data_IF_947625064091
#
_entry.id   IF_947625064091
#
_cell.length_a   1.000
_cell.length_b   1.000
_cell.length_c   1.000
_cell.angle_alpha   90.00
_cell.angle_beta   90.00
_cell.angle_gamma   90.00
#
_symmetry.space_group_name_H-M   'P 1'
#
loop_
_entity.id
_entity.type
_entity.pdbx_description
1 polymer ?
#
# COMPACT_ATOMS: atom_id res chain seq x y z
N UNK A 1 34.88 -0.76 9.62
CA UNK A 1 33.60 0.03 9.62
C UNK A 1 32.80 -1.50 9.38
N UNK A 2 31.41 -1.35 10.30
CA UNK A 2 30.51 -2.21 10.49
C UNK A 2 29.52 -2.08 8.76
N UNK A 3 29.18 -3.24 8.16
CA UNK A 3 28.51 -3.03 7.12
C UNK A 3 27.07 -2.56 7.22
N UNK A 4 26.77 -1.64 6.37
CA UNK A 4 25.11 -1.19 6.76
C UNK A 4 24.20 -3.06 6.54
N UNK A 5 23.25 -2.38 7.17
CA UNK A 5 22.07 -4.13 7.15
C UNK A 5 21.09 -3.05 6.01
N UNK A 6 20.29 -4.12 5.60
CA UNK A 6 19.45 -4.08 4.75
C UNK A 6 18.18 -3.00 5.46
N UNK A 7 17.84 -3.40 6.61
CA UNK A 7 17.19 -2.34 7.27
C UNK A 7 17.52 -0.86 7.20
N UNK A 8 18.69 -0.87 7.29
CA UNK A 8 19.88 0.70 7.60
C UNK A 8 19.90 1.14 6.28
N UNK A 9 19.55 0.25 5.29
CA UNK A 9 19.72 0.70 3.28
C UNK A 9 18.58 1.36 3.27
N UNK A 10 17.19 0.97 4.00
CA UNK A 10 15.57 0.95 3.70
C UNK A 10 15.64 2.50 4.33
N UNK A 11 16.56 2.68 5.93
CA UNK A 11 16.25 3.93 6.39
C UNK A 11 16.89 4.99 5.77
N UNK A 12 17.97 4.67 4.93
CA UNK A 12 18.73 5.83 4.04
C UNK A 12 17.72 6.63 2.73
N UNK A 13 17.05 5.60 2.04
CA UNK A 13 16.49 5.63 1.13
C UNK A 13 14.92 7.01 1.67
N UNK A 14 14.46 6.38 2.86
CA UNK A 14 13.66 7.07 3.52
C UNK A 14 13.99 8.42 3.60
N UNK A 15 15.16 8.70 4.07
CA UNK A 15 15.69 10.11 4.68
C UNK A 15 15.95 10.88 2.95
N UNK A 16 16.19 10.25 1.91
CA UNK A 16 16.30 10.74 0.54
C UNK A 16 14.66 11.34 -0.13
N UNK A 17 13.88 10.19 0.60
CA UNK A 17 12.77 10.94 0.39
C UNK A 17 11.89 11.99 0.84
N UNK A 18 12.59 11.74 1.57
CA UNK A 18 11.60 12.81 3.10
C UNK A 18 12.61 14.67 2.53
N UNK A 19 13.92 14.10 2.40
CA UNK A 19 14.55 15.46 1.50
C UNK A 19 13.93 16.00 0.52
N UNK A 20 13.47 15.28 -0.34
CA UNK A 20 13.13 15.42 -1.83
C UNK A 20 11.44 16.40 -1.60
N UNK A 21 10.99 15.88 -0.45
CA UNK A 21 9.62 16.37 -0.14
C UNK A 21 10.10 17.51 0.79
N UNK A 22 10.12 17.77 1.22
CA UNK A 22 10.95 18.83 1.77
C UNK A 22 11.32 20.09 0.81
N UNK A 23 12.04 19.51 -0.04
CA UNK A 23 12.48 20.66 -1.03
C UNK A 23 11.04 20.91 -1.92
N UNK A 24 10.74 19.46 -1.91
CA UNK A 24 9.22 20.19 -2.96
C UNK A 24 8.99 21.15 -2.73
N UNK A 25 8.00 20.93 -1.48
CA UNK A 25 7.69 21.28 -0.70
C UNK A 25 7.72 23.07 -0.47
N UNK A 26 8.88 23.10 0.03
CA UNK A 26 9.32 24.40 -0.16
C UNK A 26 9.73 25.33 -1.38
N UNK A 27 9.72 24.59 -2.76
CA UNK A 27 9.87 25.39 -3.53
C UNK A 27 8.37 25.86 -4.26
N UNK A 28 7.51 25.12 -3.62
CA UNK A 28 6.20 25.82 -3.95
C UNK A 28 5.69 26.87 -3.19
N UNK A 29 6.17 27.11 -2.00
CA UNK A 29 6.15 28.39 -0.97
C UNK A 29 6.83 29.55 -1.09
N UNK A 30 8.25 29.24 -1.73
CA UNK A 30 9.43 30.32 -1.72
C UNK A 30 8.68 31.19 -3.04
N UNK A 31 8.90 32.88 -2.61
CA UNK A 31 8.63 33.72 -3.46
C UNK A 31 10.24 34.02 -4.31
N UNK A 32 11.18 34.25 -3.72
CA UNK A 32 12.60 34.71 -3.98
C UNK A 32 13.05 33.82 -5.43
N UNK A 33 13.57 34.56 -6.33
CA UNK A 33 14.13 33.44 -7.36
C UNK A 33 15.40 32.96 -7.53
N UNK A 34 15.95 33.23 -6.57
CA UNK A 34 17.65 32.69 -6.57
C UNK A 34 17.32 31.55 -5.09
N UNK A 35 16.58 31.67 -4.22
CA UNK A 35 16.32 30.25 -3.41
C UNK A 35 15.68 29.97 -4.03
N UNK A 36 14.72 29.62 -4.99
CA UNK A 36 13.93 28.58 -6.23
C UNK A 36 14.89 27.99 -7.07
N UNK A 37 16.02 28.48 -7.24
CA UNK A 37 17.17 28.02 -8.05
C UNK A 37 18.24 26.97 -7.01
N UNK A 38 18.19 27.01 -6.27
CA UNK A 38 19.28 26.67 -4.95
C UNK A 38 18.57 24.92 -4.96
N UNK A 39 17.08 25.27 -4.40
CA UNK A 39 16.11 24.05 -4.29
C UNK A 39 16.31 23.24 -5.17
N UNK A 40 16.16 24.06 -6.80
CA UNK A 40 15.73 22.86 -7.96
C UNK A 40 16.98 22.34 -7.84
N UNK A 41 17.88 22.66 -7.78
CA UNK A 41 19.53 22.11 -8.20
C UNK A 41 19.63 21.06 -7.02
N UNK A 42 19.01 20.96 -5.58
CA UNK A 42 19.28 20.06 -4.87
C UNK A 42 18.66 19.09 -4.81
N UNK A 43 17.15 19.64 -5.66
CA UNK A 43 16.28 18.74 -5.54
C UNK A 43 16.78 17.57 -6.83
N UNK A 44 17.24 18.11 -7.87
CA UNK A 44 17.58 17.14 -9.07
C UNK A 44 19.05 16.37 -8.62
N UNK A 45 19.49 16.75 -7.30
CA UNK A 45 20.93 15.82 -6.78
C UNK A 45 20.45 15.28 -6.12
N UNK A 46 19.08 15.38 -5.33
CA UNK A 46 18.17 14.05 -4.48
C UNK A 46 17.85 12.91 -5.28
N UNK A 47 17.27 13.35 -6.54
CA UNK A 47 16.35 12.73 -7.34
C UNK A 47 17.33 11.89 -8.14
N UNK A 48 18.83 12.26 -8.82
CA UNK A 48 19.76 11.55 -9.15
C UNK A 48 20.47 10.82 -8.65
N UNK A 49 20.34 11.33 -7.19
CA UNK A 49 20.75 9.68 -6.03
C UNK A 49 19.77 9.11 -5.77
N UNK A 50 18.54 9.11 -5.66
CA UNK A 50 17.50 8.08 -5.54
C UNK A 50 17.39 7.37 -7.29
N UNK A 51 17.71 8.03 -8.27
CA UNK A 51 17.94 7.12 -9.27
C UNK A 51 19.15 6.05 -9.60
N UNK A 52 20.03 6.51 -9.06
CA UNK A 52 21.33 5.64 -8.68
C UNK A 52 21.42 4.43 -7.91
N UNK A 53 20.39 5.01 -6.35
CA UNK A 53 20.12 4.01 -5.54
C UNK A 53 19.35 2.68 -6.55
N UNK A 54 18.18 3.21 -7.26
CA UNK A 54 17.22 2.15 -7.88
C UNK A 54 17.81 1.64 -9.23
N UNK A 55 18.89 1.88 -9.51
CA UNK A 55 19.93 1.41 -10.69
C UNK A 55 20.85 0.36 -9.77
N UNK A 56 21.20 0.87 -8.66
CA UNK A 56 22.01 -0.37 -8.14
C UNK A 56 20.83 -1.27 -7.51
N UNK A 57 19.78 -1.44 -7.40
CA UNK A 57 18.94 -2.25 -6.59
C UNK A 57 18.79 -3.00 -7.72
N UNK A 58 18.19 -2.81 -9.15
CA UNK A 58 17.49 -2.96 -10.12
C UNK A 58 18.79 -4.33 -10.88
N UNK A 59 19.99 -4.05 -10.48
CA UNK A 59 21.15 -4.28 -10.78
C UNK A 59 21.53 -5.66 -9.96
N UNK A 60 21.55 -5.64 -8.59
CA UNK A 60 21.82 -6.28 -7.71
C UNK A 60 20.58 -7.21 -7.33
N UNK A 61 19.47 -6.98 -7.93
CA UNK A 61 18.12 -8.15 -7.87
C UNK A 61 18.06 -8.74 -8.48
N UNK A 62 18.29 -8.17 -9.65
CA UNK A 62 17.89 -9.22 -11.02
C UNK A 62 19.54 -9.98 -11.21
N UNK A 63 20.55 -9.95 -10.89
CA UNK A 63 21.48 -10.89 -11.06
C UNK A 63 21.83 -11.70 -10.55
N UNK A 64 21.33 -13.25 -10.77
CA UNK A 64 21.70 -14.38 -9.97
C UNK A 64 21.04 -14.40 -8.41
N UNK A 65 21.08 -16.04 -8.53
CA UNK A 65 20.70 -16.66 -6.95
C UNK A 65 21.05 -16.34 -5.67
N UNK A 66 21.90 -16.30 -5.46
CA UNK A 66 22.45 -16.32 -4.40
C UNK A 66 22.74 -14.52 -3.42
N UNK A 67 21.91 -14.61 -2.53
CA UNK A 67 20.64 -13.76 -2.01
C UNK A 67 21.92 -12.97 -0.75
N UNK A 68 23.08 -13.85 -0.12
CA UNK A 68 23.98 -12.69 0.66
C UNK A 68 25.10 -12.65 -0.21
N UNK A 69 25.12 -12.83 -1.26
CA UNK A 69 26.19 -12.06 -2.03
C UNK A 69 25.61 -10.29 -2.34
N UNK A 70 24.57 -10.49 -2.87
CA UNK A 70 23.82 -9.26 -3.28
C UNK A 70 23.10 -8.35 -2.16
N UNK A 71 23.23 -8.89 -0.92
CA UNK A 71 22.99 -7.73 -0.18
C UNK A 71 24.12 -7.00 0.47
N UNK A 72 25.32 -7.88 0.62
CA UNK A 72 26.65 -7.54 0.58
C UNK A 72 26.90 -6.07 -0.61
N UNK A 73 26.83 -6.88 -1.44
CA UNK A 73 27.07 -5.58 -2.60
C UNK A 73 26.40 -4.40 -2.56
N UNK A 74 24.80 -4.47 -2.26
CA UNK A 74 24.63 -3.29 -2.13
C UNK A 74 24.91 -1.99 -0.98
N UNK A 75 24.82 -3.08 -0.27
CA UNK A 75 25.16 -2.44 1.27
C UNK A 75 26.56 -1.77 1.00
N UNK A 76 27.70 -2.38 0.12
CA UNK A 76 28.81 -1.56 -0.18
C UNK A 76 28.64 -0.52 -0.83
N UNK A 77 27.84 -0.73 -2.10
CA UNK A 77 27.40 0.79 -2.94
C UNK A 77 26.79 1.93 -1.82
N UNK A 78 26.07 1.54 -0.71
CA UNK A 78 25.68 2.46 -0.15
C UNK A 78 26.73 3.72 0.96
N UNK A 79 27.10 2.55 1.50
CA UNK A 79 28.52 2.38 2.13
C UNK A 79 29.12 3.67 1.76
N UNK A 80 29.26 3.80 -0.03
CA UNK A 80 30.96 4.51 -0.97
C UNK A 80 30.16 5.52 -0.86
N UNK A 81 28.75 5.70 -1.12
CA UNK A 81 27.81 7.40 -0.89
C UNK A 81 27.28 7.70 0.12
N UNK A 82 27.73 7.29 0.85
CA UNK A 82 27.08 7.35 2.76
C UNK A 82 27.60 9.10 2.57
N UNK A 83 28.51 9.45 2.79
CA UNK A 83 29.22 10.77 2.96
C UNK A 83 28.53 11.86 1.87
N UNK A 84 28.47 11.72 0.80
CA UNK A 84 27.33 12.01 -0.19
C UNK A 84 26.74 12.55 -0.03
N UNK A 85 25.43 11.48 0.50
CA UNK A 85 24.02 11.57 1.17
C UNK A 85 23.77 12.18 2.38
N UNK A 86 25.12 12.22 3.47
CA UNK A 86 24.95 13.32 4.72
C UNK A 86 25.26 14.66 4.10
N UNK A 87 25.78 14.76 2.87
CA UNK A 87 25.82 16.39 2.86
C UNK A 87 25.08 16.95 2.04
N UNK A 88 24.17 15.69 1.05
CA UNK A 88 23.03 16.32 0.47
C UNK A 88 21.72 16.58 1.78
N UNK A 89 21.48 15.46 2.61
CA UNK A 89 20.85 15.87 3.82
C UNK A 89 20.93 17.13 4.60
N UNK A 90 22.66 17.44 4.95
CA UNK A 90 23.13 18.28 5.87
C UNK A 90 22.41 19.77 4.88
N UNK A 91 22.65 20.06 3.79
CA UNK A 91 22.59 20.93 2.58
C UNK A 91 21.09 21.42 2.44
N UNK A 92 20.01 20.19 2.25
CA UNK A 92 18.35 20.45 2.63
C UNK A 92 18.06 20.83 3.99
N UNK A 93 18.55 20.60 5.12
CA UNK A 93 17.99 20.84 6.20
C UNK A 93 18.40 22.29 6.64
N UNK A 94 19.86 23.02 6.23
CA UNK A 94 20.14 24.34 6.18
C UNK A 94 19.44 25.22 5.00
N UNK A 95 19.16 24.66 3.69
CA UNK A 95 17.91 25.18 2.77
C UNK A 95 16.97 25.61 2.75
N UNK A 96 15.88 23.84 3.21
CA UNK A 96 14.88 24.43 3.69
C UNK A 96 14.55 24.41 4.93
N UNK A 97 15.39 24.86 6.37
CA UNK A 97 14.63 24.90 7.15
C UNK A 97 14.07 24.12 7.69
N UNK A 98 13.93 22.83 7.49
CA UNK A 98 12.90 21.50 8.16
C UNK A 98 14.49 20.47 8.31
N UNK A 99 13.63 20.03 9.58
CA UNK A 99 14.24 18.71 9.74
C UNK A 99 14.20 17.39 8.61
N UNK A 100 15.22 17.01 8.33
CA UNK A 100 14.93 15.14 8.32
C UNK A 100 15.20 14.21 9.22
N UNK A 101 14.61 13.32 8.97
CA UNK A 101 14.53 12.37 10.41
C UNK A 101 15.37 11.21 10.04
N UNK A 102 16.15 11.38 11.56
CA UNK A 102 17.64 10.69 11.50
C UNK A 102 16.68 8.86 11.51
N UNK A 103 18.03 8.05 10.80
CA UNK A 103 17.88 6.41 10.64
C UNK A 103 16.91 6.24 11.94
N UNK A 104 17.48 6.63 12.97
CA UNK A 104 16.92 6.13 14.70
C UNK A 104 15.31 6.40 14.39
N UNK A 105 14.92 7.51 14.55
CA UNK A 105 13.62 8.37 14.33
C UNK A 105 12.65 7.20 13.35
N UNK A 106 13.53 6.94 12.07
CA UNK A 106 12.72 6.05 11.40
C UNK A 106 12.26 4.44 11.99
N UNK A 107 13.44 3.91 12.47
CA UNK A 107 13.37 2.76 12.94
C UNK A 107 12.05 2.73 14.15
N UNK A 108 12.10 3.68 15.00
CA UNK A 108 11.55 3.73 16.14
C UNK A 108 9.88 4.09 15.44
N UNK A 109 9.99 5.04 14.65
CA UNK A 109 8.55 5.11 14.33
C UNK A 109 7.99 4.02 13.58
N UNK A 110 8.79 3.33 12.36
CA UNK A 110 8.09 1.71 11.94
C UNK A 110 7.73 1.03 13.12
N UNK A 111 8.74 0.73 14.23
CA UNK A 111 8.28 0.22 15.86
C UNK A 111 7.07 0.11 16.13
N UNK A 112 6.72 1.76 16.29
CA UNK A 112 5.83 2.07 17.03
C UNK A 112 4.51 1.85 15.59
N UNK A 113 4.68 2.38 15.08
CA UNK A 113 3.48 2.01 13.80
C UNK A 113 3.02 0.58 13.62
N UNK A 114 3.81 -0.15 14.14
CA UNK A 114 3.29 -1.81 14.04
C UNK A 114 2.63 -1.81 15.37
N UNK A 115 3.03 -1.46 16.43
CA UNK A 115 2.27 -1.51 18.00
C UNK A 115 1.26 -1.00 17.90
N UNK A 116 0.82 0.37 17.23
CA UNK A 116 -0.63 0.85 17.08
C UNK A 116 -1.20 0.03 16.37
N UNK A 117 -0.75 -0.53 15.11
CA UNK A 117 -1.80 -1.59 14.47
C UNK A 117 -2.26 -2.61 15.60
N UNK A 118 -1.09 -3.07 16.24
CA UNK A 118 -1.45 -4.52 17.42
C UNK A 118 -2.45 -3.96 18.45
N UNK A 119 -2.19 -2.64 18.91
CA UNK A 119 -3.12 -1.97 20.03
C UNK A 119 -4.70 -1.65 19.33
N UNK A 120 -4.64 -1.91 18.16
CA UNK A 120 -5.85 -1.69 17.36
C UNK A 120 -6.63 -2.93 17.43
N UNK A 121 -5.45 -3.96 16.66
CA UNK A 121 -6.07 -5.75 16.80
C UNK A 121 -6.91 -6.08 18.24
N UNK A 122 -6.64 -5.42 19.42
CA UNK A 122 -6.66 -6.13 20.65
C UNK A 122 -8.14 -4.99 21.32
N UNK A 123 -8.23 -3.77 20.63
CA UNK A 123 -9.19 -2.95 21.31
C UNK A 123 -10.31 -3.25 20.23
N UNK A 124 -10.06 -3.94 19.15
CA UNK A 124 -11.20 -4.28 17.99
C UNK A 124 -12.46 -4.48 18.71
N UNK A 125 -12.72 -5.24 19.52
CA UNK A 125 -14.14 -5.55 20.17
C UNK A 125 -14.50 -4.45 20.86
N UNK A 126 -13.83 -3.19 21.04
CA UNK A 126 -14.91 -1.96 21.92
C UNK A 126 -15.02 -1.44 20.81
N UNK A 127 -14.36 -0.65 19.66
CA UNK A 127 -14.76 -0.31 18.43
C UNK A 127 -15.94 -1.07 17.94
N UNK A 128 -15.99 -2.28 17.74
CA UNK A 128 -17.00 -3.03 17.02
C UNK A 128 -18.31 -2.63 17.58
N UNK A 129 -18.27 -2.75 19.20
CA UNK A 129 -19.24 -2.69 20.09
C UNK A 129 -19.80 -0.86 19.88
N UNK A 130 -19.24 -0.32 19.99
CA UNK A 130 -19.12 1.24 19.06
C UNK A 130 -20.41 1.49 18.02
N UNK A 131 -19.86 0.60 17.42
CA UNK A 131 -20.72 0.51 16.32
C UNK A 131 -21.99 -0.55 16.12
N UNK A 132 -22.24 -1.02 17.07
CA UNK A 132 -23.37 -2.30 17.12
C UNK A 132 -23.10 -3.61 16.46
N UNK A 133 -21.65 -3.79 16.41
CA UNK A 133 -21.59 -5.13 15.74
C UNK A 133 -20.93 -6.17 16.26
N UNK A 134 -21.13 -7.79 15.97
CA UNK A 134 -20.90 -8.61 16.49
C UNK A 134 -19.34 -8.94 16.63
N UNK A 135 -18.67 -9.37 18.00
CA UNK A 135 -17.57 -9.23 18.89
C UNK A 135 -16.61 -10.29 17.96
N UNK A 136 -15.40 -9.85 17.73
CA UNK A 136 -14.28 -10.95 16.81
C UNK A 136 -14.19 -11.77 18.37
N UNK A 137 -14.27 -13.20 18.12
CA UNK A 137 -13.53 -14.38 18.83
C UNK A 137 -12.29 -14.70 19.10
N UNK A 138 -11.90 -14.96 20.03
CA UNK A 138 -10.28 -14.58 20.78
C UNK A 138 -9.23 -15.56 19.28
N UNK A 139 -10.10 -16.22 19.13
CA UNK A 139 -9.12 -17.04 17.37
C UNK A 139 -8.84 -16.65 16.48
N UNK A 140 -9.57 -15.38 16.20
CA UNK A 140 -9.30 -14.15 14.77
C UNK A 140 -8.74 -13.17 15.34
N UNK A 141 -8.84 -12.92 16.81
CA UNK A 141 -8.00 -12.04 17.24
C UNK A 141 -6.65 -12.32 17.36
N UNK A 142 -6.24 -13.48 17.50
CA UNK A 142 -4.65 -14.03 17.55
C UNK A 142 -4.43 -13.95 16.08
N UNK A 143 -5.30 -14.36 15.19
CA UNK A 143 -5.05 -14.52 14.03
C UNK A 143 -4.37 -13.52 12.90
N UNK A 144 -5.41 -11.89 13.59
CA UNK A 144 -5.10 -10.76 13.50
C UNK A 144 -4.04 -10.51 13.88
N UNK A 145 -3.36 -10.26 14.92
CA UNK A 145 -2.18 -10.52 15.79
C UNK A 145 -0.93 -10.64 14.64
N UNK A 146 -0.98 -12.34 14.78
CA UNK A 146 -0.12 -13.18 13.57
C UNK A 146 -0.08 -12.92 12.49
N UNK A 147 -1.41 -12.43 11.83
CA UNK A 147 -1.28 -11.69 10.37
C UNK A 147 -1.06 -10.37 9.89
N UNK A 148 -0.84 -9.13 11.09
CA UNK A 148 -0.12 -7.85 10.85
C UNK A 148 1.62 -8.04 11.54
N UNK A 149 1.37 -8.83 12.43
CA UNK A 149 2.85 -8.84 13.11
C UNK A 149 3.75 -9.92 11.11
N UNK A 150 3.67 -10.56 10.79
CA UNK A 150 3.94 -11.20 9.62
C UNK A 150 3.73 -10.82 8.61
N UNK A 151 2.89 -10.01 8.12
CA UNK A 151 2.76 -8.75 7.06
C UNK A 151 4.20 -7.90 6.96
N UNK A 152 4.38 -7.05 8.15
CA UNK A 152 5.11 -5.86 8.28
C UNK A 152 6.81 -6.73 8.10
N UNK A 153 6.80 -7.45 9.42
CA UNK A 153 7.88 -8.52 8.94
C UNK A 153 8.69 -8.76 7.49
N UNK A 154 7.13 -9.83 7.08
CA UNK A 154 7.88 -9.47 5.16
C UNK A 154 8.15 -8.67 4.45
N UNK A 155 7.16 -7.39 4.68
CA UNK A 155 7.68 -6.50 3.84
C UNK A 155 8.94 -5.50 4.28
N UNK A 156 10.07 -5.74 5.36
CA UNK A 156 11.01 -6.09 5.35
C UNK A 156 11.92 -6.56 5.00
N UNK A 157 11.55 -7.82 4.59
CA UNK A 157 12.78 -9.16 3.92
C UNK A 157 13.26 -8.48 2.82
N UNK A 158 14.23 -8.78 2.62
CA UNK A 158 14.92 -8.72 0.99
C UNK A 158 14.25 -9.62 0.16
N UNK A 159 14.25 -11.09 0.96
CA UNK A 159 13.62 -11.76 -0.09
C UNK A 159 12.26 -11.06 -0.62
N UNK A 160 11.65 -10.42 -0.06
CA UNK A 160 10.03 -9.84 -0.30
C UNK A 160 9.89 -8.81 -1.73
N UNK A 161 10.82 -7.62 -1.51
CA UNK A 161 11.45 -6.90 -2.36
C UNK A 161 11.81 -7.06 -3.64
N UNK A 162 12.25 -8.28 -3.62
CA UNK A 162 13.28 -8.89 -4.83
C UNK A 162 12.36 -9.87 -5.54
N UNK A 163 11.40 -10.61 -5.20
CA UNK A 163 10.11 -11.31 -5.44
C UNK A 163 9.30 -10.12 -6.22
N UNK A 164 8.86 -9.25 -5.42
CA UNK A 164 8.05 -8.09 -6.23
C UNK A 164 8.87 -7.26 -7.36
N UNK A 165 9.87 -7.36 -7.02
CA UNK A 165 10.40 -6.69 -8.32
C UNK A 165 10.56 -7.09 -9.54
N UNK A 166 10.95 -8.67 -9.45
CA UNK A 166 10.86 -9.46 -10.10
C UNK A 166 9.57 -9.72 -11.25
N UNK A 167 8.63 -10.27 -10.26
CA UNK A 167 6.96 -10.36 -10.41
C UNK A 167 6.78 -9.34 -11.32
N UNK A 168 7.30 -7.87 -10.87
CA UNK A 168 6.83 -6.34 -11.77
C UNK A 168 7.21 -6.44 -13.12
N UNK A 169 8.93 -6.75 -13.34
CA UNK A 169 9.71 -6.97 -14.35
C UNK A 169 8.79 -7.70 -15.46
N UNK A 170 8.55 -9.04 -14.61
CA UNK A 170 7.90 -10.12 -16.08
C UNK A 170 6.65 -9.37 -16.45
N UNK A 171 5.97 -8.64 -15.83
CA UNK A 171 4.32 -8.17 -16.35
C UNK A 171 4.35 -6.72 -16.65
N UNK A 172 5.80 -6.07 -16.91
CA UNK A 172 5.98 -4.83 -17.26
C UNK A 172 6.63 -4.14 -18.37
N UNK A 173 7.22 -5.76 -19.33
CA UNK A 173 8.07 -5.92 -20.08
C UNK A 173 7.09 -4.86 -21.88
N UNK A 174 8.21 -4.62 -22.33
CA UNK A 174 8.12 -4.20 -23.67
C UNK A 174 6.55 -4.57 -24.09
N UNK A 175 5.83 -5.56 -24.29
CA UNK A 175 4.91 -6.60 -24.53
C UNK A 175 3.49 -6.41 -23.39
N UNK A 176 4.04 -5.47 -22.49
CA UNK A 176 2.70 -5.42 -21.56
C UNK A 176 1.91 -4.16 -21.89
N UNK A 177 0.47 -4.54 -21.73
CA UNK A 177 -0.59 -3.26 -21.86
C UNK A 177 -0.32 -2.61 -20.42
N UNK A 178 -0.12 -2.84 -19.78
CA UNK A 178 0.23 -2.19 -18.24
C UNK A 178 1.76 -1.60 -18.34
N UNK A 179 1.84 -0.12 -17.77
CA UNK A 179 2.86 1.02 -17.22
C UNK A 179 3.24 0.10 -16.12
N UNK A 180 4.60 0.44 -15.50
CA UNK A 180 4.83 -0.74 -14.58
C UNK A 180 4.25 0.61 -13.49
N UNK A 181 4.20 0.97 -13.26
CA UNK A 181 3.18 2.24 -12.17
C UNK A 181 1.86 0.99 -11.30
N UNK A 182 1.13 0.39 -12.38
CA UNK A 182 0.01 0.04 -12.42
C UNK A 182 0.53 -1.26 -11.28
N UNK A 183 1.85 -1.34 -10.91
CA UNK A 183 2.29 -2.55 -10.16
C UNK A 183 2.52 -2.20 -8.86
N UNK A 184 2.51 -0.80 -8.10
CA UNK A 184 3.05 -0.93 -7.27
C UNK A 184 2.53 -0.98 -6.02
N UNK A 185 3.78 -1.59 -5.40
CA UNK A 185 2.73 -2.00 -3.59
C UNK A 185 2.78 -1.17 -2.54
N UNK A 186 1.65 -1.10 -1.84
CA UNK A 186 1.62 -0.05 -0.97
C UNK A 186 0.45 -1.02 0.28
N UNK A 187 0.83 -0.72 1.62
CA UNK A 187 -0.08 -1.15 2.37
C UNK A 187 -0.92 -0.53 3.13
N UNK A 188 -2.28 -0.62 3.34
CA UNK A 188 -3.24 -0.09 4.20
C UNK A 188 -3.25 -0.70 5.95
N UNK A 189 -3.08 0.27 7.01
CA UNK A 189 -2.72 -0.38 8.03
C UNK A 189 -3.72 -0.76 8.68
N UNK A 190 -4.17 -1.56 9.46
CA UNK A 190 -5.23 -2.37 10.03
C UNK A 190 -6.21 -0.94 10.65
N UNK A 191 -5.79 -0.44 11.49
CA UNK A 191 -6.38 0.97 12.23
C UNK A 191 -7.21 1.49 11.21
N UNK A 192 -6.92 1.92 9.80
CA UNK A 192 -6.82 2.67 8.93
C UNK A 192 -8.15 2.19 8.33
N UNK A 193 -7.75 0.69 8.18
CA UNK A 193 -8.79 -0.07 7.29
C UNK A 193 -10.05 -0.08 7.97
N UNK A 194 -10.09 -0.40 9.57
CA UNK A 194 -10.93 -0.60 10.25
C UNK A 194 -12.02 0.65 10.73
N UNK A 195 -11.42 1.82 10.55
CA UNK A 195 -12.23 3.05 10.56
C UNK A 195 -12.76 3.34 9.27
N UNK A 196 -12.38 2.97 7.84
CA UNK A 196 -12.94 2.49 6.89
C UNK A 196 -14.05 1.86 6.83
N UNK A 197 -14.19 0.80 7.39
CA UNK A 197 -14.94 -0.33 7.25
C UNK A 197 -16.24 0.06 8.71
N UNK A 198 -15.26 1.06 9.37
CA UNK A 198 -16.86 1.05 10.59
C UNK A 198 -17.78 2.35 10.17
N UNK A 199 -17.44 2.82 8.99
CA UNK A 199 -18.43 3.92 7.99
C UNK A 199 -19.50 3.26 8.20
N UNK A 200 -20.42 4.37 8.08
CA UNK A 200 -21.76 4.10 8.57
C UNK A 200 -22.56 3.62 6.81
N UNK A 201 -22.10 3.72 5.76
CA UNK A 201 -22.80 3.41 4.48
C UNK A 201 -22.05 1.88 4.40
N UNK A 202 -20.63 1.58 4.45
CA UNK A 202 -19.98 0.72 4.99
C UNK A 202 -20.62 -0.68 5.56
N UNK A 203 -21.06 -0.18 6.63
CA UNK A 203 -21.95 -0.88 7.58
C UNK A 203 -23.28 -1.37 7.24
N UNK A 204 -24.10 -0.01 6.50
CA UNK A 204 -25.24 -0.28 6.16
C UNK A 204 -25.02 -1.69 5.15
N UNK A 205 -24.46 -1.80 4.23
CA UNK A 205 -24.17 -2.45 2.68
C UNK A 205 -23.99 -4.38 3.52
N UNK A 206 -23.00 -3.97 4.84
CA UNK A 206 -22.94 -5.60 5.21
C UNK A 206 -24.19 -5.87 6.00
N UNK A 207 -24.76 -5.28 6.73
CA UNK A 207 -26.23 -5.64 7.63
C UNK A 207 -27.46 -5.31 6.28
N UNK A 208 -27.81 -4.76 5.32
CA UNK A 208 -28.55 -5.23 4.49
C UNK A 208 -28.76 -6.81 3.63
N UNK A 209 -27.49 -7.25 3.63
CA UNK A 209 -27.43 -8.91 3.14
C UNK A 209 -26.81 -9.83 3.70
N UNK A 210 -26.35 -9.41 5.32
CA UNK A 210 -25.09 -10.06 6.86
C UNK A 210 -24.82 -11.82 5.69
N UNK A 211 -25.43 -12.55 5.06
CA UNK A 211 -25.02 -14.09 4.62
C UNK A 211 -24.83 -13.90 2.91
N UNK A 212 -24.87 -12.48 2.13
CA UNK A 212 -24.30 -12.87 0.56
C UNK A 212 -23.02 -11.62 0.25
N UNK A 213 -23.01 -10.64 1.38
CA UNK A 213 -22.44 -9.47 1.37
C UNK A 213 -20.59 -10.07 1.02
N UNK A 214 -20.06 -9.85 0.32
CA UNK A 214 -18.90 -10.18 -0.28
C UNK A 214 -17.84 -9.06 -0.97
N UNK A 215 -17.12 -8.90 0.08
CA UNK A 215 -16.03 -7.98 -0.15
C UNK A 215 -15.41 -8.63 -1.41
N UNK A 216 -14.76 -8.11 -2.51
CA UNK A 216 -13.43 -8.46 -3.72
C UNK A 216 -13.20 -7.16 -3.57
N UNK A 217 -11.84 -7.25 -3.44
CA UNK A 217 -10.52 -6.40 -3.86
C UNK A 217 -9.71 -6.13 -5.08
N UNK A 218 -9.66 -5.40 -5.78
CA UNK A 218 -8.72 -5.48 -6.63
C UNK A 218 -7.43 -4.91 -6.40
N UNK A 219 -6.40 -5.80 -7.20
CA UNK A 219 -4.80 -5.30 -6.90
C UNK A 219 -4.95 -5.62 -5.02
N UNK A 220 -5.20 -6.85 -4.54
CA UNK A 220 -4.90 -7.19 -3.31
C UNK A 220 -4.08 -7.77 -2.85
N UNK A 221 -2.43 -7.57 -3.74
CA UNK A 221 -1.74 -7.74 -3.29
C UNK A 221 -0.76 -8.98 -2.51
N UNK A 222 -0.70 -8.59 -1.13
CA UNK A 222 -0.52 -10.24 -0.49
C UNK A 222 -1.56 -10.43 0.45
N UNK A 223 -2.92 -9.87 0.23
CA UNK A 223 -3.84 -9.98 0.95
C UNK A 223 -4.57 -9.39 2.32
N UNK A 224 -3.82 -8.25 2.70
CA UNK A 224 -3.74 -7.70 3.87
C UNK A 224 -5.48 -7.60 4.34
N UNK A 225 -6.28 -6.54 3.34
CA UNK A 225 -7.30 -6.09 3.41
C UNK A 225 -8.78 -6.89 2.94
N UNK A 226 -7.94 -8.09 2.39
CA UNK A 226 -9.18 -9.33 2.28
C UNK A 226 -9.08 -10.05 3.52
N UNK A 227 -8.11 -10.24 3.96
CA UNK A 227 -7.58 -11.07 5.50
C UNK A 227 -8.45 -10.25 6.75
N UNK A 228 -8.14 -8.71 6.62
CA UNK A 228 -8.82 -8.38 7.70
C UNK A 228 -10.44 -7.97 7.62
N UNK A 229 -11.18 -7.85 6.42
CA UNK A 229 -12.42 -8.40 6.44
C UNK A 229 -12.78 -9.19 6.63
N UNK A 230 -12.61 -10.76 6.69
CA UNK A 230 -12.50 -12.09 6.89
C UNK A 230 -12.96 -12.33 8.56
N UNK A 231 -11.41 -11.74 8.80
CA UNK A 231 -11.08 -12.24 10.40
C UNK A 231 -11.86 -10.98 11.02
N UNK A 232 -12.69 -9.77 10.39
CA UNK A 232 -12.69 -9.00 12.23
C UNK A 232 -14.09 -8.72 11.39
N UNK A 233 -14.83 -8.97 10.35
CA UNK A 233 -15.78 -8.80 9.94
C UNK A 233 -16.55 -10.07 9.86
N UNK A 234 -15.91 -10.93 9.72
CA UNK A 234 -16.45 -12.17 9.39
C UNK A 234 -17.41 -12.41 7.41
N UNK A 235 -17.02 -11.74 7.03
CA UNK A 235 -16.95 -11.40 5.48
C UNK A 235 -16.62 -12.06 4.56
N UNK A 236 -16.94 -12.78 3.28
CA UNK A 236 -16.59 -13.44 2.49
C UNK A 236 -16.02 -12.58 1.86
N UNK A 237 -14.92 -13.31 1.66
CA UNK A 237 -13.80 -12.15 0.80
C UNK A 237 -13.05 -13.00 -0.70
N UNK A 238 -13.17 -12.02 -1.47
CA UNK A 238 -12.15 -12.33 -2.49
C UNK A 238 -11.05 -11.30 -2.72
N UNK A 239 -9.51 -11.77 -3.21
CA UNK A 239 -8.66 -10.86 -3.44
C UNK A 239 -8.52 -11.34 -5.16
N UNK A 240 -7.77 -10.10 -5.84
CA UNK A 240 -7.97 -10.32 -7.15
C UNK A 240 -6.35 -9.44 -6.84
N UNK A 241 -5.33 -10.50 -7.87
CA UNK A 241 -4.11 -9.90 -8.09
C UNK A 241 -3.59 -10.72 -8.90
N UNK A 242 -2.60 -9.45 -9.80
CA UNK A 242 -2.26 -10.34 -11.25
C UNK A 242 -0.66 -10.83 -10.73
N UNK A 243 0.25 -10.13 -9.89
CA UNK A 243 0.92 -10.22 -9.89
C UNK A 243 1.51 -11.82 -8.99
N UNK A 244 2.02 -13.07 -9.41
CA UNK A 244 1.87 -14.35 -9.03
C UNK A 244 2.46 -14.27 -7.52
N UNK A 245 3.53 -13.59 -7.45
CA UNK A 245 4.58 -13.79 -6.36
C UNK A 245 3.62 -13.03 -5.63
N UNK A 246 2.78 -12.43 -5.44
CA UNK A 246 2.12 -11.67 -4.07
C UNK A 246 0.93 -12.63 -3.84
N UNK A 247 0.38 -13.21 -4.96
CA UNK A 247 -0.73 -13.82 -4.89
C UNK A 247 -0.57 -15.16 -4.17
N UNK A 248 0.53 -15.80 -4.32
CA UNK A 248 1.19 -16.71 -3.56
C UNK A 248 1.82 -16.56 -2.32
N UNK A 249 2.42 -15.47 -1.46
CA UNK A 249 1.97 -14.78 -0.34
C UNK A 249 0.96 -15.38 0.01
N UNK A 250 -0.41 -14.35 -0.26
CA UNK A 250 -1.81 -14.35 -0.27
C UNK A 250 -1.93 -15.86 0.19
N UNK A 251 -2.20 -16.55 -0.91
CA UNK A 251 -2.80 -18.27 -0.22
C UNK A 251 -1.90 -19.13 0.62
N UNK A 252 -0.35 -18.83 0.43
CA UNK A 252 0.39 -19.22 1.65
C UNK A 252 0.38 -18.95 3.01
N UNK A 253 -0.22 -17.19 3.20
CA UNK A 253 -0.64 -16.99 4.59
C UNK A 253 -2.15 -17.02 5.04
N UNK A 254 -2.86 -17.72 3.76
CA UNK A 254 -3.83 -17.93 4.37
C UNK A 254 -4.38 -19.80 4.95
N UNK A 255 -3.54 -20.23 4.12
CA UNK A 255 -3.25 -21.88 4.70
C UNK A 255 -2.51 -21.87 5.97
N UNK A 256 -1.73 -21.17 5.68
CA UNK A 256 -0.85 -20.99 7.67
C UNK A 256 -1.91 -20.78 8.63
N UNK A 257 -2.78 -19.64 8.26
CA UNK A 257 -3.63 -19.37 9.73
C UNK A 257 -4.91 -19.67 9.36
N UNK A 258 -4.88 -21.27 8.53
CA UNK A 258 -6.45 -22.24 8.15
C UNK A 258 -7.43 -21.50 7.82
N UNK A 259 -7.54 -20.54 7.51
CA UNK A 259 -8.95 -19.70 6.77
C UNK A 259 -9.31 -20.62 5.73
N UNK A 260 -10.55 -20.95 5.73
CA UNK A 260 -11.07 -21.02 4.81
C UNK A 260 -11.64 -20.89 3.27
N UNK A 261 -11.29 -21.29 2.33
CA UNK A 261 -11.88 -20.68 0.85
C UNK A 261 -12.84 -20.13 0.57
N UNK A 262 -14.08 -20.81 1.51
CA UNK A 262 -15.35 -20.17 1.24
C UNK A 262 -15.30 -18.79 2.17
N UNK A 263 -14.82 -18.57 3.23
CA UNK A 263 -14.44 -17.24 3.73
C UNK A 263 -13.34 -16.43 3.12
N UNK A 264 -12.71 -16.58 2.73
CA UNK A 264 -11.12 -15.64 2.10
C UNK A 264 -10.81 -16.56 0.98
N UNK A 265 -10.34 -16.06 -0.24
CA UNK A 265 -10.44 -16.59 -1.64
C UNK A 265 -9.28 -15.71 -2.63
N UNK A 266 -8.01 -16.07 -2.82
CA UNK A 266 -7.17 -15.08 -3.79
C UNK A 266 -7.72 -15.73 -5.13
N UNK A 267 -7.08 -14.54 -5.88
CA UNK A 267 -7.32 -15.41 -7.59
C UNK A 267 -6.40 -15.17 -8.28
N UNK A 268 -5.26 -15.42 -8.95
CA UNK A 268 -4.34 -14.86 -9.70
C UNK A 268 -4.85 -14.52 -11.04
N UNK A 269 -5.32 -13.69 -11.36
CA UNK A 269 -5.97 -13.11 -12.47
C UNK A 269 -5.89 -11.80 -12.66
N UNK A 270 -5.83 -10.90 -14.27
CA UNK A 270 -5.85 -10.07 -14.75
C UNK A 270 -7.50 -9.54 -13.97
N UNK A 271 -7.74 -8.58 -12.69
CA UNK A 271 -9.21 -7.69 -12.13
C UNK A 271 -10.26 -7.39 -13.51
N UNK A 272 -9.57 -7.21 -14.69
CA UNK A 272 -10.88 -6.58 -16.09
C UNK A 272 -11.29 -7.93 -16.51
N UNK A 273 -10.45 -9.68 -16.18
CA UNK A 273 -11.51 -10.71 -16.47
C UNK A 273 -12.23 -10.84 -15.95
N UNK A 274 -12.24 -10.71 -14.00
CA UNK A 274 -12.92 -11.49 -13.27
C UNK A 274 -14.34 -10.90 -13.15
N UNK A 275 -15.13 -11.41 -12.56
CA UNK A 275 -16.60 -11.03 -12.60
C UNK A 275 -16.48 -10.66 -11.47
N UNK A 276 -17.61 -9.11 -10.94
CA UNK A 276 -17.53 -8.32 -10.02
C UNK A 276 -19.20 -8.60 -9.44
N UNK A 277 -20.07 -9.56 -9.94
CA UNK A 277 -21.54 -9.29 -10.09
C UNK A 277 -22.06 -9.71 -9.20
N UNK A 278 -21.70 -10.51 -8.14
CA UNK A 278 -21.73 -11.07 -6.51
C UNK A 278 -21.22 -9.82 -5.71
N UNK A 279 -20.21 -8.96 -6.20
CA UNK A 279 -19.86 -8.32 -5.19
C UNK A 279 -20.82 -7.04 -4.54
N UNK A 280 -20.70 -6.99 -3.07
CA UNK A 280 -21.77 -5.93 -2.25
C UNK A 280 -20.31 -4.95 -2.27
N UNK A 281 -18.85 -5.10 -1.94
CA UNK A 281 -18.47 -3.86 -1.69
C UNK A 281 -17.04 -4.17 -2.34
N UNK A 282 -16.79 -3.32 -3.27
CA UNK A 282 -15.31 -3.53 -4.08
C UNK A 282 -14.37 -2.91 -3.51
N UNK A 283 -13.43 -2.77 -3.38
CA UNK A 283 -11.96 -1.93 -2.87
C UNK A 283 -11.06 -1.96 -4.32
N UNK A 284 -11.13 -0.99 -4.47
CA UNK A 284 -10.08 -0.17 -5.16
C UNK A 284 -8.67 -0.06 -5.15
N UNK A 285 -7.69 -0.36 -4.91
CA UNK A 285 -6.30 -0.09 -4.74
C UNK A 285 -5.57 0.67 -5.80
N UNK A 286 -6.45 1.88 -6.42
CA UNK A 286 -5.90 2.45 -7.92
C UNK A 286 -4.89 3.47 -7.34
N UNK A 287 -4.34 3.74 -6.34
CA UNK A 287 -3.51 4.62 -6.14
C UNK A 287 -2.59 4.78 -7.55
N UNK A 288 -1.58 3.86 -7.85
CA UNK A 288 -0.72 4.40 -8.89
C UNK A 288 -1.16 3.69 -10.33
N UNK A 289 -2.60 3.18 -10.41
CA UNK A 289 -3.04 2.95 -11.69
C UNK A 289 -3.15 4.67 -12.04
N UNK A 290 -2.63 4.22 -13.79
CA UNK A 290 -2.43 5.40 -15.00
C UNK A 290 -4.13 5.41 -15.18
N UNK A 291 -4.16 6.22 -16.22
CA UNK A 291 -5.47 6.46 -16.57
C UNK A 291 -6.09 5.83 -17.37
N UNK A 292 -5.37 4.86 -18.18
CA UNK A 292 -5.85 4.12 -19.54
C UNK A 292 -6.51 2.70 -18.12
N UNK A 293 -5.64 2.29 -17.59
CA UNK A 293 -6.32 1.26 -16.62
C UNK A 293 -7.33 1.78 -15.72
N UNK A 294 -7.69 2.66 -15.17
CA UNK A 294 -8.71 3.37 -14.70
C UNK A 294 -9.76 3.36 -15.40
N UNK A 295 -9.72 4.04 -16.52
CA UNK A 295 -10.65 3.83 -17.17
C UNK A 295 -11.35 2.19 -18.00
N UNK A 296 -10.67 1.71 -18.27
CA UNK A 296 -10.75 0.23 -18.30
C UNK A 296 -11.54 -0.44 -16.79
N UNK A 297 -11.12 -0.26 -15.99
CA UNK A 297 -11.96 -0.93 -15.03
C UNK A 297 -13.33 0.60 -14.57
N UNK A 298 -13.33 1.27 -14.51
CA UNK A 298 -14.69 2.22 -14.77
C UNK A 298 -15.89 1.90 -15.86
N UNK A 299 -15.35 1.25 -17.09
CA UNK A 299 -16.33 0.60 -18.01
C UNK A 299 -16.73 -0.60 -17.51
N UNK A 300 -16.11 -1.28 -16.91
CA UNK A 300 -16.23 -2.56 -16.31
C UNK A 300 -16.86 -2.80 -15.29
N UNK A 301 -17.01 -1.34 -13.89
CA UNK A 301 -18.09 -1.52 -13.07
C UNK A 301 -19.50 -0.88 -13.59
N UNK A 302 -19.44 0.04 -14.64
CA UNK A 302 -20.51 0.11 -14.59
C UNK A 302 -21.28 -0.52 -15.58
N UNK A 303 -20.75 -1.86 -16.22
CA UNK A 303 -21.34 -2.49 -16.84
C UNK A 303 -21.90 -3.58 -16.04
N UNK A 304 -20.80 -3.96 -15.05
CA UNK A 304 -21.07 -5.31 -14.31
C UNK A 304 -21.28 -5.69 -12.90
N UNK A 305 -20.98 -3.86 -12.27
CA UNK A 305 -21.31 -4.01 -10.95
C UNK A 305 -22.77 -3.31 -10.80
N UNK A 306 -23.20 -4.45 -9.93
CA UNK A 306 -24.68 -4.26 -9.33
C UNK A 306 -25.35 -2.86 -8.48
N UNK A 307 -25.73 -2.10 -9.13
CA UNK A 307 -26.59 -1.41 -8.05
C UNK A 307 -26.64 -1.25 -6.70
N UNK A 308 -26.81 -0.69 -6.06
CA UNK A 308 -26.15 -0.23 -4.68
C UNK A 308 -25.09 -1.11 -3.94
N UNK A 309 -24.03 -1.82 -4.88
CA UNK A 309 -22.95 -1.78 -4.62
C UNK A 309 -22.29 -0.55 -4.35
N UNK A 310 -21.37 -1.15 -3.26
CA UNK A 310 -20.31 -0.02 -2.85
C UNK A 310 -18.58 0.38 -3.69
N UNK A 311 -18.38 1.11 -3.89
CA UNK A 311 -16.64 0.91 -4.15
C UNK A 311 -16.36 1.96 -3.56
N UNK A 312 -14.80 1.52 -3.01
CA UNK A 312 -14.17 2.09 -2.13
C UNK A 312 -12.60 2.34 -3.07
N UNK A 313 -11.74 3.74 -2.95
CA UNK A 313 -11.31 3.52 -3.70
C UNK A 313 -10.45 4.61 -2.85
N UNK A 314 -8.82 4.60 -3.57
CA UNK A 314 -8.14 5.81 -3.12
C UNK A 314 -7.96 6.82 -3.67
N UNK A 315 -8.63 7.10 -5.05
CA UNK A 315 -9.26 7.97 -5.91
C UNK A 315 -10.62 9.06 -5.93
N UNK A 316 -10.53 9.37 -6.43
CA UNK A 316 -12.28 10.42 -6.66
C UNK A 316 -12.39 10.17 -8.18
N UNK A 317 -11.97 9.42 -8.72
CA UNK A 317 -11.97 9.71 -10.27
C UNK A 317 -13.45 9.25 -10.76
N UNK A 318 -14.25 8.05 -9.90
CA UNK A 318 -15.44 7.72 -9.96
C UNK A 318 -16.46 8.95 -10.30
N UNK A 319 -16.13 9.55 -9.37
CA UNK A 319 -16.97 10.88 -9.40
C UNK A 319 -17.48 11.43 -10.80
N UNK A 320 -16.65 11.54 -11.92
CA UNK A 320 -16.82 11.64 -13.23
C UNK A 320 -18.19 10.76 -13.88
N UNK A 321 -18.16 9.79 -13.38
CA UNK A 321 -19.38 9.11 -14.11
C UNK A 321 -20.73 8.99 -13.32
N UNK A 322 -21.74 9.27 -14.48
CA UNK A 322 -23.00 9.18 -13.98
C UNK A 322 -23.80 7.92 -13.01
N UNK A 323 -22.82 6.72 -13.26
CA UNK A 323 -23.38 5.72 -12.48
C UNK A 323 -22.53 5.45 -11.20
N UNK A 324 -22.43 6.36 -10.86
CA UNK A 324 -21.73 6.63 -9.05
C UNK A 324 -21.85 7.75 -8.56
N UNK A 325 -22.72 7.41 -7.29
CA UNK A 325 -22.79 8.58 -6.71
C UNK A 325 -21.45 8.32 -4.92
N UNK A 326 -20.86 9.37 -5.12
CA UNK A 326 -20.06 9.78 -3.93
C UNK A 326 -20.97 10.24 -2.26
N UNK A 327 -20.72 9.15 -1.45
CA UNK A 327 -21.42 8.90 -0.48
C UNK A 327 -20.82 9.55 0.60
N UNK A 328 -19.09 9.33 0.79
CA UNK A 328 -18.33 9.66 1.63
C UNK A 328 -16.80 9.92 1.57
N UNK A 329 -16.25 11.01 1.49
CA UNK A 329 -15.08 11.30 1.68
C UNK A 329 -14.16 10.90 3.17
N UNK A 330 -13.16 9.93 3.38
CA UNK A 330 -12.47 9.85 4.37
C UNK A 330 -11.30 10.29 4.19
N UNK A 331 -10.78 11.89 4.74
CA UNK A 331 -9.66 12.52 4.48
C UNK A 331 -8.57 11.94 5.85
N UNK A 332 -7.34 12.62 5.79
CA UNK A 332 -5.90 12.48 6.71
C UNK A 332 -5.97 11.05 7.07
N UNK A 333 -6.33 9.48 6.34
CA UNK A 333 -5.91 8.64 6.60
C UNK A 333 -4.47 8.09 5.97
N UNK A 334 -3.99 7.15 7.26
CA UNK A 334 -2.68 6.97 7.40
C UNK A 334 -2.41 5.73 5.88
N UNK A 335 -1.36 5.46 5.31
CA UNK A 335 -0.96 4.51 4.16
C UNK A 335 0.99 4.29 4.34
N UNK A 336 0.76 3.29 3.65
CA UNK A 336 2.23 3.33 3.90
C UNK A 336 3.66 4.29 3.23
N UNK A 337 2.58 4.84 1.66
CA UNK A 337 3.74 6.11 1.30
C UNK A 337 2.93 7.52 1.58
N UNK A 338 2.34 7.46 2.42
CA UNK A 338 1.40 9.04 2.77
C UNK A 338 0.40 9.04 4.18
N UNK A 339 0.94 9.56 5.35
CA UNK A 339 0.35 10.32 6.25
C UNK A 339 -0.95 11.08 6.15
N UNK A 340 -1.22 11.10 4.79
CA UNK A 340 -2.69 12.07 5.00
C UNK A 340 -3.49 11.58 3.45
N UNK A 341 -3.76 10.47 3.41
CA UNK A 341 -4.41 9.83 2.41
C UNK A 341 -5.89 10.32 2.04
N UNK A 342 -6.34 10.44 1.08
CA UNK A 342 -8.34 10.63 1.22
C UNK A 342 -8.61 9.52 0.58
N UNK A 343 -10.05 8.33 0.63
CA UNK A 343 -10.82 7.46 0.40
C UNK A 343 -11.76 7.65 0.55
N UNK A 344 -12.50 7.30 -0.64
CA UNK A 344 -13.58 7.89 -1.41
C UNK A 344 -14.66 6.41 -1.42
N UNK A 345 -15.83 6.70 -0.50
CA UNK A 345 -16.96 5.67 -1.08
C UNK A 345 -17.80 6.11 -1.63
N UNK A 346 -18.08 5.55 -2.92
CA UNK A 346 -19.36 5.41 -3.91
C UNK A 346 -20.04 4.22 -3.79
N UNK A 347 -21.37 4.66 -4.04
CA UNK A 347 -22.65 3.49 -4.74
C UNK A 347 -22.86 3.54 -6.04
N UNK A 348 -22.99 2.50 -6.25
CA UNK A 348 -23.28 1.94 -8.16
C UNK A 348 -24.89 2.31 -8.08
N UNK A 349 -25.27 3.46 -8.99
CA UNK A 349 -26.80 3.96 -8.89
C UNK A 349 -27.86 3.13 -9.80
N UNK A 350 -29.08 3.12 -9.76
CA UNK A 350 -29.72 2.39 -10.37
C UNK A 350 -29.79 3.38 -11.72
N UNK A 351 -29.93 2.59 -13.19
CA UNK A 351 -29.56 3.52 -13.68
C UNK A 351 -31.25 3.97 -14.27
#
# INVERSE_FOLDING_TARGET
MTPLTWEECGCTLKQLQAAAHVVHDKLNQVSCSASKRELRVLLRKILSCLQEFRQAIDTVFLLNDHEVTHQQKLCCFIEEKLDHIAELLAATQNCARSKIPAITSIQQECFREIQDELAAVAQINDILASHDLPYVDNANKEHLKALVTRLRQQEQQLAFHRGLLKAQQELSGSDSDYSAENFAYGSTPFPTWLNLFTQKSVLDAIVREPKQAMLTVFGSSSGSLVFFAALALDLRSTGVEILPFLHELAEQTRKDLQISKNKCRFKCADMLTVSVQETSILLLTSQCWDAALYQQVQHKLEAELQPGALVIDYKNALQSSPHFHLLHQLPHQRVSWNNSQSFFIFERSEQ
#
